data_IF_780732847019
#
_entry.id   IF_780732847019
#
_cell.length_a   1.000
_cell.length_b   1.000
_cell.length_c   1.000
_cell.angle_alpha   90.00
_cell.angle_beta   90.00
_cell.angle_gamma   90.00
#
_symmetry.space_group_name_H-M   'P 1'
#
loop_
_entity.id
_entity.type
_entity.pdbx_description
1 polymer ?
#
# COMPACT_ATOMS: atom_id res chain seq x y z
N UNK A 1 16.13 -19.19 -0.99
CA UNK A 1 14.88 -18.22 -1.65
C UNK A 1 14.51 -16.72 -0.90
N UNK A 2 14.80 -15.95 -1.82
CA UNK A 2 14.42 -14.27 -1.25
C UNK A 2 12.88 -14.53 -1.17
N UNK A 3 12.17 -14.19 -0.25
CA UNK A 3 11.04 -14.03 -0.20
C UNK A 3 10.24 -13.20 -1.26
N UNK A 4 9.67 -13.00 -2.37
CA UNK A 4 8.64 -12.83 -3.19
C UNK A 4 7.66 -11.97 -2.28
N UNK A 5 7.29 -10.97 -2.32
CA UNK A 5 6.62 -9.81 -2.31
C UNK A 5 5.79 -9.86 -3.17
N UNK A 6 4.42 -9.82 -3.50
CA UNK A 6 3.61 -9.78 -4.30
C UNK A 6 3.22 -8.59 -4.61
N UNK A 7 4.00 -7.73 -3.71
CA UNK A 7 2.83 -6.47 -3.27
C UNK A 7 4.37 -5.21 -3.61
N UNK A 8 3.71 -3.95 -3.78
CA UNK A 8 5.30 -2.96 -3.66
C UNK A 8 4.54 -1.99 -2.75
N UNK A 9 5.24 -0.96 -2.30
CA UNK A 9 4.75 -0.30 -1.25
C UNK A 9 5.50 0.79 -1.60
N UNK A 10 5.12 2.33 -1.47
CA UNK A 10 5.89 3.69 -1.26
C UNK A 10 5.07 4.64 -0.44
N UNK A 11 6.16 5.12 0.00
CA UNK A 11 5.54 6.34 0.54
C UNK A 11 5.45 7.68 -0.29
N UNK A 12 4.74 8.77 -0.53
CA UNK A 12 4.73 10.03 -1.01
C UNK A 12 4.04 10.76 -0.52
N UNK A 13 4.83 11.61 0.21
CA UNK A 13 4.89 12.51 1.58
C UNK A 13 4.26 11.84 2.76
N UNK A 14 2.94 12.58 3.00
CA UNK A 14 1.69 12.09 3.82
C UNK A 14 0.79 10.63 3.42
N UNK A 15 1.15 10.28 2.41
CA UNK A 15 0.54 9.28 1.69
C UNK A 15 1.06 7.92 1.13
N UNK A 16 0.41 6.35 2.02
CA UNK A 16 1.16 5.24 1.65
C UNK A 16 0.72 5.04 0.42
N UNK A 17 1.34 4.22 -0.87
CA UNK A 17 0.80 3.47 -1.82
C UNK A 17 1.07 2.60 -2.01
N UNK A 18 0.12 1.36 -2.08
CA UNK A 18 0.18 0.10 -1.89
C UNK A 18 -0.18 -0.39 -3.37
N UNK A 19 1.02 -1.30 -3.80
CA UNK A 19 0.29 -1.78 -5.38
C UNK A 19 -0.01 -3.57 -4.32
N UNK A 20 -1.00 -4.09 -5.13
CA UNK A 20 -1.13 -5.30 -5.01
C UNK A 20 -1.93 -5.98 -6.22
N UNK A 21 -1.95 -7.17 -6.55
CA UNK A 21 -2.94 -8.12 -7.63
C UNK A 21 -3.34 -7.03 -8.60
N UNK A 22 -2.84 -6.22 -9.32
CA UNK A 22 -3.32 -5.02 -10.15
C UNK A 22 -4.53 -3.98 -9.62
N UNK A 23 -4.43 -3.91 -8.10
CA UNK A 23 -4.99 -2.94 -7.62
C UNK A 23 -4.29 -1.56 -7.29
N UNK A 24 -4.60 -0.57 -7.11
CA UNK A 24 -3.42 0.54 -5.88
C UNK A 24 -4.43 1.14 -5.11
N UNK A 25 -3.70 0.66 -3.58
CA UNK A 25 -4.79 1.45 -2.69
C UNK A 25 -3.41 2.72 -1.95
N UNK A 26 -4.02 3.59 -1.96
CA UNK A 26 -3.87 5.02 -1.42
C UNK A 26 -4.21 5.33 -0.11
N UNK A 27 -3.49 5.52 0.93
CA UNK A 27 -4.25 5.66 1.96
C UNK A 27 -3.44 6.78 2.51
N UNK A 28 -3.77 7.60 3.21
CA UNK A 28 -3.63 8.78 4.09
C UNK A 28 -3.39 8.68 5.29
N UNK A 29 -2.78 10.04 5.70
CA UNK A 29 -1.91 10.06 6.89
C UNK A 29 -3.67 10.04 7.94
N UNK A 30 -4.34 10.47 7.25
CA UNK A 30 -5.92 10.88 8.31
C UNK A 30 -6.67 9.72 8.27
N UNK A 31 -6.54 8.50 7.66
CA UNK A 31 -6.86 7.12 7.91
C UNK A 31 -7.81 6.76 6.51
N UNK A 32 -7.67 7.75 5.72
CA UNK A 32 -8.59 7.48 4.54
C UNK A 32 -8.11 7.26 3.71
N UNK A 33 -8.87 6.22 2.59
CA UNK A 33 -7.77 5.29 1.73
C UNK A 33 -8.72 5.13 0.22
N UNK A 34 -8.27 5.30 -0.12
CA UNK A 34 -8.86 4.72 -2.00
C UNK A 34 -8.54 3.83 -2.18
N UNK A 35 -9.27 2.95 -2.79
CA UNK A 35 -9.04 1.42 -3.77
C UNK A 35 -9.30 1.62 -5.14
N UNK A 36 -8.36 1.57 -6.40
CA UNK A 36 -8.46 1.98 -7.43
C UNK A 36 -7.51 0.73 -8.48
N UNK A 37 -8.54 0.27 -9.49
CA UNK A 37 -7.70 -0.46 -10.50
C UNK A 37 -6.44 -0.24 -11.52
N UNK A 38 -5.56 -0.22 -11.35
CA UNK A 38 -4.69 0.07 -12.29
C UNK A 38 -4.81 -0.30 -13.94
N UNK A 39 -5.74 -1.32 -14.36
CA UNK A 39 -6.59 -0.98 -15.49
C UNK A 39 -6.97 -0.42 -16.40
N UNK A 40 -8.18 -0.21 -15.60
CA UNK A 40 -9.75 0.51 -15.48
C UNK A 40 -9.26 1.81 -15.26
N UNK A 41 -8.19 1.96 -14.04
CA UNK A 41 -8.25 3.69 -13.41
C UNK A 41 -9.74 3.57 -12.62
N UNK A 42 -10.55 2.96 -12.71
CA UNK A 42 -11.75 3.16 -12.00
C UNK A 42 -11.99 2.87 -10.57
N UNK A 43 -12.17 3.67 -9.06
CA UNK A 43 -12.31 3.28 -7.62
C UNK A 43 -13.07 1.86 -7.69
N UNK A 44 -12.17 0.85 -6.88
CA UNK A 44 -12.89 -0.26 -6.72
C UNK A 44 -13.51 -0.18 -5.04
N UNK A 45 -14.58 -1.42 -5.38
CA UNK A 45 -15.26 -1.28 -3.68
C UNK A 45 -14.84 -2.45 -3.15
N UNK A 46 -13.84 -3.04 -3.53
CA UNK A 46 -12.89 -3.92 -2.76
C UNK A 46 -12.71 -3.09 -1.27
N UNK A 47 -12.60 -4.17 -0.24
CA UNK A 47 -12.00 -3.90 1.20
C UNK A 47 -10.69 -3.71 1.25
N UNK A 48 -10.10 -2.81 2.09
CA UNK A 48 -9.07 -2.37 2.27
C UNK A 48 -8.34 -4.00 2.86
N UNK A 49 -7.31 -4.25 2.44
CA UNK A 49 -6.49 -5.10 3.22
C UNK A 49 -5.91 -5.08 4.32
N UNK A 50 -6.28 -4.58 5.37
CA UNK A 50 -5.72 -4.05 6.87
C UNK A 50 -4.31 -5.04 6.64
N UNK A 51 -4.31 -6.63 7.06
CA UNK A 51 -2.99 -7.29 6.65
C UNK A 51 -1.56 -6.87 5.97
N UNK A 52 -2.53 -6.80 4.64
CA UNK A 52 -1.12 -5.99 3.64
C UNK A 52 -0.84 -4.75 4.38
N UNK A 53 -1.72 -3.75 4.44
CA UNK A 53 -1.20 -2.64 4.94
C UNK A 53 -0.23 -2.02 6.23
N UNK A 54 -0.51 -3.13 7.10
CA UNK A 54 -0.23 -3.59 8.34
C UNK A 54 1.42 -4.15 7.68
N UNK A 55 1.44 -4.88 7.21
CA UNK A 55 3.03 -5.70 6.62
C UNK A 55 3.87 -4.31 6.28
N UNK A 56 2.87 -3.52 5.27
CA UNK A 56 3.59 -2.20 4.34
C UNK A 56 3.94 -1.09 5.15
N UNK A 57 3.47 -0.98 6.09
CA UNK A 57 3.80 0.09 7.36
C UNK A 57 5.08 -0.54 7.96
N UNK A 58 4.70 -1.84 8.77
CA UNK A 58 6.17 -2.42 9.33
C UNK A 58 7.18 -2.20 8.24
N UNK A 59 7.15 -2.47 7.02
CA UNK A 59 8.65 -2.21 6.19
C UNK A 59 8.47 -0.78 6.04
N UNK A 60 7.85 0.52 5.73
CA UNK A 60 8.23 1.59 5.80
C UNK A 60 8.91 1.94 6.69
N UNK A 61 8.53 1.96 8.48
CA UNK A 61 8.66 2.11 10.01
C UNK A 61 10.22 1.33 9.93
N UNK A 62 10.83 -0.07 9.29
CA UNK A 62 12.06 -0.71 9.23
C UNK A 62 13.08 0.20 8.88
N UNK A 63 12.82 0.53 7.42
CA UNK A 63 13.48 1.84 6.68
C UNK A 63 13.86 2.65 7.02
N UNK A 64 13.21 3.60 8.13
CA UNK A 64 12.62 4.73 8.46
C UNK A 64 13.55 5.10 9.86
N UNK A 65 13.61 3.63 10.79
CA UNK A 65 14.54 3.25 11.82
C UNK A 65 15.72 3.49 11.51
N UNK A 66 16.41 2.70 10.02
CA UNK A 66 17.57 2.98 9.52
C UNK A 66 18.42 3.49 9.17
N UNK A 67 18.51 4.93 9.87
CA UNK A 67 19.50 6.67 9.56
C UNK A 67 20.28 6.84 10.68
#
# INVERSE_FOLDING_TARGET
MAPSRPWLVSTSGERIVVFHGNKRTDVLSNGSYEISDLTSGKRSKDALNIDLLSQAIKHLSRFSTQN
#
